data_IF_518821496986
#
_entry.id   IF_518821496986
#
_cell.length_a   1.000
_cell.length_b   1.000
_cell.length_c   1.000
_cell.angle_alpha   90.00
_cell.angle_beta   90.00
_cell.angle_gamma   90.00
#
_symmetry.space_group_name_H-M   'P 1'
#
loop_
_entity.id
_entity.type
_entity.pdbx_description
1 polymer ?
#
# COMPACT_ATOMS: atom_id res chain seq x y z
N UNK A 1 -0.46 -4.45 -18.96
CA UNK A 1 -0.81 -4.20 -17.99
C UNK A 1 -0.93 -5.83 -17.99
N UNK A 2 -0.85 -6.94 -17.01
CA UNK A 2 -1.26 -8.03 -17.03
C UNK A 2 -2.65 -8.39 -17.16
N UNK A 3 -2.81 -8.67 -18.53
CA UNK A 3 -4.61 -8.87 -18.46
C UNK A 3 -5.18 -9.77 -18.15
N UNK A 4 -4.76 -10.97 -18.21
CA UNK A 4 -5.12 -12.26 -18.06
C UNK A 4 -5.11 -12.81 -16.77
N UNK A 5 -4.06 -11.97 -15.92
CA UNK A 5 -4.53 -12.25 -14.10
C UNK A 5 -5.52 -11.22 -13.26
N UNK A 6 -5.10 -9.97 -13.67
CA UNK A 6 -6.07 -8.95 -13.24
C UNK A 6 -7.49 -9.54 -12.84
N UNK A 7 -8.25 -9.06 -12.16
CA UNK A 7 -9.88 -8.75 -11.52
C UNK A 7 -10.05 -7.79 -11.03
N UNK A 8 -9.21 -6.45 -11.05
CA UNK A 8 -9.43 -5.02 -10.68
C UNK A 8 -8.58 -4.11 -11.57
N UNK A 9 -9.16 -3.33 -12.23
CA UNK A 9 -8.02 -2.46 -12.52
C UNK A 9 -8.92 -1.12 -12.52
N UNK A 10 -7.65 0.00 -12.32
CA UNK A 10 -8.12 1.23 -11.50
C UNK A 10 -7.47 2.03 -12.77
N UNK A 11 -8.52 2.76 -13.61
CA UNK A 11 -7.86 3.41 -14.16
C UNK A 11 -7.97 4.94 -13.82
N UNK A 12 -6.79 6.01 -13.87
CA UNK A 12 -6.66 7.17 -13.15
C UNK A 12 -6.13 8.52 -14.04
N UNK A 13 -6.64 9.31 -14.69
CA UNK A 13 -6.43 10.16 -14.98
C UNK A 13 -5.92 9.32 -16.62
N UNK A 14 -6.47 8.85 -17.50
CA UNK A 14 -6.56 8.35 -18.52
C UNK A 14 -7.60 8.44 -19.46
N UNK A 15 -7.32 8.78 -20.89
CA UNK A 15 -7.84 9.42 -21.68
C UNK A 15 -7.76 9.16 -23.11
N UNK A 16 -9.05 8.72 -23.39
CA UNK A 16 -9.52 7.53 -24.74
C UNK A 16 -8.62 8.36 -26.28
N UNK A 17 -8.62 9.36 -25.79
CA UNK A 17 -8.11 10.38 -27.38
C UNK A 17 -6.81 10.20 -27.53
N UNK A 18 -6.12 9.27 -26.39
CA UNK A 18 -4.26 9.58 -26.36
C UNK A 18 -4.21 8.26 -26.23
N UNK A 19 -4.90 7.07 -26.39
CA UNK A 19 -4.63 5.59 -25.99
C UNK A 19 -4.65 4.79 -26.98
N UNK A 20 -3.51 3.87 -27.01
CA UNK A 20 -3.20 3.19 -28.27
C UNK A 20 -4.30 1.49 -28.22
N UNK A 21 -4.09 1.09 -29.52
CA UNK A 21 -4.82 0.29 -29.76
C UNK A 21 -4.96 -1.04 -28.52
N UNK A 22 -3.51 -1.35 -27.73
CA UNK A 22 -3.53 -2.38 -26.99
C UNK A 22 -4.44 -2.21 -25.98
N UNK A 23 -4.45 -0.94 -25.11
CA UNK A 23 -5.16 -0.34 -24.37
C UNK A 23 -6.75 -0.76 -24.21
N UNK A 24 -7.34 -0.48 -25.52
CA UNK A 24 -8.90 -1.08 -25.99
C UNK A 24 -8.77 -2.73 -26.03
N UNK A 25 -7.96 -3.64 -26.72
CA UNK A 25 -8.13 -4.85 -26.56
C UNK A 25 -7.85 -5.24 -25.46
N UNK A 26 -6.84 -4.80 -24.41
CA UNK A 26 -6.92 -5.45 -22.68
C UNK A 26 -7.97 -4.82 -21.91
N UNK A 27 -8.78 -3.82 -22.35
CA UNK A 27 -9.80 -3.29 -21.62
C UNK A 27 -11.08 -4.65 -22.30
N UNK A 28 -10.89 -4.65 -23.55
CA UNK A 28 -11.80 -5.80 -23.81
C UNK A 28 -11.98 -7.07 -23.13
N UNK A 29 -10.58 -7.86 -23.14
CA UNK A 29 -10.29 -8.78 -22.63
C UNK A 29 -10.94 -8.79 -20.98
N UNK A 30 -10.55 -7.96 -20.29
CA UNK A 30 -10.55 -7.89 -18.76
C UNK A 30 -12.30 -7.83 -18.45
N UNK A 31 -12.53 -7.18 -19.50
CA UNK A 31 -15.03 -7.18 -19.28
C UNK A 31 -14.77 -8.65 -19.60
N UNK A 32 -14.34 -9.51 -20.90
CA UNK A 32 -14.60 -10.91 -21.06
C UNK A 32 -14.42 -11.83 -19.97
N UNK A 33 -13.39 -11.40 -19.22
CA UNK A 33 -13.14 -12.15 -17.91
C UNK A 33 -14.49 -11.80 -16.90
N UNK A 34 -14.73 -10.68 -16.57
CA UNK A 34 -15.46 -10.28 -15.82
C UNK A 34 -14.76 -9.45 -14.83
N UNK A 35 -13.47 -9.36 -15.29
CA UNK A 35 -13.32 -8.25 -14.22
C UNK A 35 -13.75 -6.80 -13.92
N UNK A 36 -13.63 -6.43 -12.77
CA UNK A 36 -13.71 -5.27 -12.24
C UNK A 36 -13.34 -3.89 -12.87
N UNK A 37 -13.92 -2.75 -14.12
CA UNK A 37 -13.14 -1.63 -14.15
C UNK A 37 -13.88 -0.50 -13.93
N UNK A 38 -12.77 0.08 -13.03
CA UNK A 38 -13.49 1.80 -12.75
C UNK A 38 -12.30 2.76 -13.36
N UNK A 39 -13.21 3.67 -13.45
CA UNK A 39 -12.52 4.85 -13.66
C UNK A 39 -12.55 6.06 -13.31
N UNK A 40 -11.33 6.57 -12.54
CA UNK A 40 -11.22 7.65 -11.40
C UNK A 40 -10.74 9.25 -13.11
N UNK A 41 -12.48 10.11 -13.53
CA UNK A 41 -11.58 11.08 -14.90
C UNK A 41 -12.76 11.79 -13.64
N UNK A 42 -12.24 13.35 -14.24
CA UNK A 42 -13.44 14.26 -13.86
C UNK A 42 -14.15 14.47 -14.57
N UNK A 43 -14.38 13.93 -15.86
CA UNK A 43 -15.15 13.84 -17.20
C UNK A 43 -15.53 12.06 -17.46
N UNK A 44 -16.54 12.46 -17.60
CA UNK A 44 -17.38 11.00 -18.10
C UNK A 44 -17.13 10.77 -19.64
N UNK A 45 -16.09 10.36 -19.90
CA UNK A 45 -15.83 10.55 -21.67
C UNK A 45 -14.55 9.38 -21.41
N UNK A 46 -14.27 8.30 -22.82
CA UNK A 46 -13.35 7.95 -23.12
C UNK A 46 -13.58 6.54 -22.66
N UNK A 47 -12.73 6.16 -21.77
CA UNK A 47 -12.43 4.37 -21.16
C UNK A 47 -13.94 4.78 -19.76
N UNK A 48 -14.14 5.80 -19.20
CA UNK A 48 -15.20 6.09 -18.36
C UNK A 48 -16.16 5.75 -18.37
N UNK A 49 -16.96 5.93 -19.86
CA UNK A 49 -18.33 5.59 -20.63
C UNK A 49 -18.81 4.25 -20.72
N UNK A 50 -17.41 3.22 -20.86
CA UNK A 50 -17.37 1.50 -20.76
C UNK A 50 -16.84 1.22 -19.49
N UNK A 51 -16.68 1.63 -18.45
CA UNK A 51 -16.11 1.00 -17.27
C UNK A 51 -17.78 0.54 -16.43
N UNK A 52 -17.06 -0.28 -15.39
CA UNK A 52 -18.37 -0.70 -14.56
C UNK A 52 -18.79 0.22 -13.37
N UNK A 53 -17.93 1.32 -13.30
CA UNK A 53 -18.05 2.52 -12.26
C UNK A 53 -17.46 3.60 -13.10
N UNK A 54 -17.98 5.05 -12.28
CA UNK A 54 -16.81 6.06 -12.85
C UNK A 54 -17.11 6.98 -11.50
N UNK A 55 -16.16 7.50 -11.61
CA UNK A 55 -15.74 8.21 -9.95
C UNK A 55 -15.19 9.82 -10.52
N UNK A 56 -16.08 10.77 -10.60
CA UNK A 56 -16.14 11.88 -11.04
C UNK A 56 -15.00 12.48 -9.69
N UNK A 57 -13.71 12.95 -10.04
CA UNK A 57 -12.96 13.62 -9.18
C UNK A 57 -12.57 15.49 -9.40
N UNK A 58 -12.66 16.11 -8.53
CA UNK A 58 -12.05 17.26 -8.71
C UNK A 58 -11.24 17.09 -9.57
N UNK A 59 -10.72 18.33 -10.96
CA UNK A 59 -9.42 18.10 -11.60
C UNK A 59 -7.96 18.32 -10.56
N UNK A 60 -6.92 17.42 -10.53
CA UNK A 60 -6.01 17.88 -9.54
C UNK A 60 -6.58 17.01 -8.59
N UNK A 61 -6.87 16.07 -8.17
CA UNK A 61 -7.12 16.23 -6.58
C UNK A 61 -6.83 14.40 -7.18
N UNK A 62 -6.75 14.04 -8.05
CA UNK A 62 -5.84 12.33 -8.25
C UNK A 62 -4.91 11.75 -7.52
N UNK A 63 -4.16 12.24 -6.70
CA UNK A 63 -2.85 12.27 -5.55
C UNK A 63 -3.86 12.48 -4.51
N UNK A 64 -4.62 13.18 -4.01
CA UNK A 64 -5.35 13.17 -2.61
C UNK A 64 -6.56 11.73 -2.70
N UNK A 65 -6.89 11.45 -3.89
CA UNK A 65 -7.90 9.93 -3.65
C UNK A 65 -6.66 8.98 -3.31
N UNK A 66 -5.53 8.70 -3.97
CA UNK A 66 -4.51 8.06 -4.06
C UNK A 66 -4.23 8.02 -2.67
N UNK A 67 -3.58 9.27 -2.25
CA UNK A 67 -3.33 9.23 -0.20
C UNK A 67 -4.62 8.84 0.57
N UNK A 68 -6.10 9.06 0.41
CA UNK A 68 -6.96 8.64 1.03
C UNK A 68 -7.34 7.23 0.81
N UNK A 69 -7.09 6.56 -0.26
CA UNK A 69 -7.33 5.14 -0.66
C UNK A 69 -5.88 4.30 0.19
N UNK A 70 -4.66 4.63 0.62
CA UNK A 70 -3.48 4.09 0.74
C UNK A 70 -3.65 4.79 2.50
N UNK A 71 -4.52 5.69 3.19
CA UNK A 71 -4.66 6.05 4.43
C UNK A 71 -5.65 4.43 4.81
N UNK A 72 -6.65 4.33 4.48
CA UNK A 72 -7.82 3.51 4.70
C UNK A 72 -7.57 2.21 4.50
N UNK A 73 -6.45 1.90 3.32
CA UNK A 73 -5.67 0.77 3.41
C UNK A 73 -5.34 0.02 4.83
N UNK A 74 -3.57 1.41 5.21
CA UNK A 74 -3.31 1.79 6.37
C UNK A 74 -4.08 1.00 7.43
N UNK A 75 -4.81 2.22 7.69
CA UNK A 75 -6.35 2.38 9.03
C UNK A 75 -7.03 0.68 9.05
N UNK A 76 -7.37 0.33 7.78
CA UNK A 76 -8.06 -1.64 7.87
C UNK A 76 -7.40 -2.33 7.94
N UNK A 77 -6.12 -2.18 7.95
CA UNK A 77 -4.74 -3.56 8.09
C UNK A 77 -4.99 -4.21 6.41
N UNK A 78 -5.31 -3.64 5.45
CA UNK A 78 -5.25 -4.42 4.21
C UNK A 78 -4.38 -3.95 3.30
N UNK A 79 -3.11 -4.68 4.32
CA UNK A 79 -1.59 -4.06 3.41
C UNK A 79 -1.22 -5.93 3.40
N UNK A 80 -0.02 -5.74 2.30
CA UNK A 80 0.81 -6.99 2.44
C UNK A 80 1.87 -6.75 3.26
N UNK A 81 1.76 -6.40 4.99
CA UNK A 81 2.56 -6.48 5.45
C UNK A 81 4.32 -7.15 4.99
N UNK A 82 4.31 -8.08 4.66
CA UNK A 82 5.20 -9.11 4.32
C UNK A 82 6.05 -8.63 2.71
N UNK A 83 5.06 -8.05 2.10
CA UNK A 83 5.85 -6.99 0.87
C UNK A 83 6.61 -5.75 1.40
N UNK A 84 5.71 -5.10 2.47
CA UNK A 84 6.52 -3.89 2.83
C UNK A 84 7.59 -4.32 3.59
N UNK A 85 7.68 -5.23 4.19
CA UNK A 85 9.39 -5.87 5.12
C UNK A 85 10.25 -5.93 4.18
N UNK A 86 10.05 -6.76 2.87
CA UNK A 86 10.88 -7.08 2.18
C UNK A 86 11.51 -6.12 0.62
N UNK A 87 10.51 -5.22 0.37
CA UNK A 87 10.84 -4.45 -1.05
C UNK A 87 10.80 -3.23 -0.89
N UNK A 88 9.86 -2.78 0.48
CA UNK A 88 10.42 -1.25 0.54
C UNK A 88 11.40 -0.87 1.83
N UNK A 89 11.01 1.01 2.02
CA UNK A 89 12.15 1.19 3.03
C UNK A 89 11.05 0.70 4.35
N UNK A 90 9.79 0.81 4.28
CA UNK A 90 8.72 0.70 5.37
C UNK A 90 9.11 0.16 6.88
N UNK A 91 10.25 -0.73 6.48
CA UNK A 91 10.70 -1.51 7.92
C UNK A 91 11.97 -0.67 8.64
N UNK A 92 12.49 0.34 7.57
CA UNK A 92 14.09 1.24 7.59
C UNK A 92 13.51 1.99 9.22
N UNK A 93 14.73 1.77 9.92
CA UNK A 93 14.69 2.70 11.37
C UNK A 93 14.97 4.23 10.88
N UNK A 94 14.26 5.13 11.34
CA UNK A 94 14.27 6.63 11.21
C UNK A 94 14.34 6.87 12.69
N UNK A 95 16.02 7.75 12.72
CA UNK A 95 16.22 8.34 13.64
C UNK A 95 15.58 9.19 14.42
N UNK A 96 15.04 9.22 15.75
CA UNK A 96 14.55 10.23 16.37
C UNK A 96 15.37 11.13 17.50
N UNK A 97 15.83 12.27 16.97
CA UNK A 97 16.21 13.37 17.74
C UNK A 97 16.40 14.67 17.43
N UNK A 98 15.00 15.19 17.97
CA UNK A 98 14.45 16.46 17.47
C UNK A 98 15.74 17.39 17.73
N UNK A 99 16.20 18.24 16.54
CA UNK A 99 17.19 19.45 16.71
C UNK A 99 18.51 19.16 16.29
N UNK A 100 18.76 17.91 15.97
CA UNK A 100 19.92 17.52 15.79
C UNK A 100 19.98 17.26 14.04
N UNK A 101 21.12 17.70 13.36
CA UNK A 101 21.10 16.83 12.34
C UNK A 101 20.82 15.95 11.57
N UNK A 102 21.12 15.15 12.48
CA UNK A 102 20.46 13.40 12.17
C UNK A 102 19.00 13.03 12.89
N UNK A 103 18.60 14.34 13.15
CA UNK A 103 16.75 13.88 13.48
C UNK A 103 15.66 13.78 11.65
N UNK A 104 15.13 12.51 11.92
CA UNK A 104 14.51 12.13 10.59
C UNK A 104 15.22 11.01 9.51
N UNK A 105 16.82 11.61 9.74
CA UNK A 105 17.80 10.36 8.69
C UNK A 105 17.21 8.88 9.15
N UNK A 106 17.62 8.51 7.98
CA UNK A 106 17.46 6.45 8.40
C UNK A 106 18.97 6.43 9.16
N UNK A 107 18.53 4.97 9.99
CA UNK A 107 19.48 4.86 11.04
C UNK A 107 20.10 4.19 9.76
N UNK A 108 21.53 3.99 9.28
CA UNK A 108 22.96 3.33 8.84
C UNK A 108 23.82 2.56 9.80
N UNK A 109 24.06 1.25 9.45
CA UNK A 109 25.69 1.27 10.47
C UNK A 109 26.86 1.73 9.75
N UNK A 110 27.84 1.11 9.68
CA UNK A 110 29.39 1.72 9.29
C UNK A 110 29.04 1.42 8.15
N UNK A 111 28.90 0.13 7.35
CA UNK A 111 28.84 0.22 5.91
C UNK A 111 28.11 1.11 5.33
N UNK A 112 27.35 2.08 5.59
CA UNK A 112 26.25 2.59 5.11
C UNK A 112 24.89 2.11 4.98
N UNK A 113 24.98 0.69 5.22
CA UNK A 113 23.17 -0.16 5.15
C UNK A 113 22.34 0.25 6.27
N UNK A 114 21.26 0.59 5.50
CA UNK A 114 20.14 0.81 6.48
C UNK A 114 20.00 -0.49 7.65
N UNK A 115 19.31 0.17 8.79
CA UNK A 115 19.21 -0.37 10.21
C UNK A 115 17.50 -1.04 9.72
N UNK A 116 17.56 -2.29 10.43
CA UNK A 116 15.70 -2.64 11.05
C UNK A 116 15.54 -2.70 12.28
N UNK A 117 14.43 -2.95 13.14
CA UNK A 117 14.36 -3.78 14.60
C UNK A 117 14.16 -5.17 13.89
N UNK A 118 14.68 -6.07 14.43
CA UNK A 118 14.59 -7.40 14.86
C UNK A 118 13.39 -7.38 15.38
N UNK A 119 12.48 -8.66 14.66
CA UNK A 119 11.60 -9.04 15.34
C UNK A 119 11.19 -9.17 16.65
N UNK A 120 12.31 -10.68 16.54
CA UNK A 120 12.69 -11.46 18.18
C UNK A 120 13.05 -10.74 18.75
N UNK A 121 14.34 -10.21 18.72
CA UNK A 121 15.86 -9.39 19.56
C UNK A 121 14.96 -8.37 20.05
N UNK A 122 13.89 -7.34 18.99
CA UNK A 122 14.03 -5.66 19.26
C UNK A 122 15.27 -5.10 19.18
N UNK A 123 16.08 -5.72 18.40
CA UNK A 123 17.40 -5.00 18.38
C UNK A 123 17.83 -4.27 16.86
N UNK A 124 18.42 -3.31 16.74
CA UNK A 124 18.91 -2.41 15.80
C UNK A 124 19.63 -3.71 14.70
N UNK A 125 19.48 -4.22 13.42
CA UNK A 125 19.97 -5.06 12.57
C UNK A 125 20.23 -4.46 11.37
N UNK A 126 21.49 -4.54 10.80
CA UNK A 126 21.50 -4.59 9.34
C UNK A 126 20.23 -4.78 8.65
N UNK A 127 19.70 -4.53 7.30
CA UNK A 127 18.50 -4.79 6.79
C UNK A 127 19.14 -6.23 6.04
N UNK A 128 18.57 -7.07 6.01
CA UNK A 128 18.42 -8.33 5.51
C UNK A 128 17.38 -8.31 5.38
N UNK A 129 16.83 -9.44 3.71
CA UNK A 129 15.10 -9.06 3.60
C UNK A 129 14.82 -10.57 4.31
N UNK A 130 13.87 -10.07 4.88
CA UNK A 130 12.49 -10.87 5.67
C UNK A 130 12.45 -10.30 7.72
N UNK A 131 11.68 -10.65 8.18
CA UNK A 131 11.30 -10.75 9.48
C UNK A 131 11.58 -9.12 10.14
N UNK A 132 12.02 -8.38 9.53
CA UNK A 132 11.52 -6.78 10.09
C UNK A 132 10.47 -6.15 10.86
N UNK A 133 10.60 -5.66 11.76
CA UNK A 133 9.30 -4.93 12.67
C UNK A 133 8.89 -3.61 11.70
N UNK A 134 7.75 -3.88 11.64
CA UNK A 134 7.30 -2.35 11.16
C UNK A 134 6.72 -1.57 12.49
N UNK A 135 6.76 -2.07 13.30
CA UNK A 135 6.52 -0.97 14.34
C UNK A 135 7.72 -1.28 15.65
N UNK A 136 6.99 -0.10 16.31
CA UNK A 136 8.38 -0.03 18.09
C UNK A 136 9.45 0.30 17.54
N UNK A 137 9.80 1.27 18.97
CA UNK A 137 11.18 1.56 19.15
C UNK A 137 12.49 0.89 19.46
N UNK A 138 13.31 0.91 18.81
CA UNK A 138 14.89 0.71 19.23
C UNK A 138 15.65 1.23 19.85
N UNK A 139 16.59 1.60 20.61
CA UNK A 139 17.82 2.44 21.01
C UNK A 139 19.15 1.49 20.00
N UNK A 140 19.62 2.53 19.18
CA UNK A 140 20.63 2.25 18.67
C UNK A 140 22.28 2.14 19.27
N UNK A 141 23.00 1.64 18.32
CA UNK A 141 24.18 1.40 19.54
C UNK A 141 24.80 2.60 20.06
N UNK A 142 24.53 4.23 19.50
CA UNK A 142 25.19 5.07 19.64
C UNK A 142 23.95 5.85 21.32
N UNK A 143 23.47 4.96 21.41
CA UNK A 143 21.97 5.37 22.60
C UNK A 143 20.66 6.55 21.91
N UNK A 144 20.82 6.81 20.65
CA UNK A 144 19.81 7.04 19.93
C UNK A 144 18.48 6.50 19.57
N UNK A 145 17.27 6.93 19.86
CA UNK A 145 16.34 6.34 19.60
C UNK A 145 15.68 6.55 18.00
N UNK A 146 15.25 5.39 17.52
CA UNK A 146 15.01 5.05 16.43
C UNK A 146 13.64 4.35 16.12
N UNK A 147 12.53 4.22 15.05
CA UNK A 147 11.59 3.80 14.86
C UNK A 147 11.44 2.96 13.47
N UNK A 148 10.88 2.45 13.32
CA UNK A 148 10.37 2.07 11.62
C UNK A 148 9.61 3.38 11.00
N UNK A 149 9.84 3.14 9.63
CA UNK A 149 9.24 4.61 8.82
C UNK A 149 7.66 4.63 9.04
N UNK A 150 7.47 3.28 8.91
CA UNK A 150 5.91 2.20 8.94
C UNK A 150 5.02 3.25 10.39
N UNK A 151 5.86 3.29 11.53
CA UNK A 151 5.44 3.28 12.88
C UNK A 151 5.53 4.95 12.87
N UNK A 152 5.90 5.72 11.83
CA UNK A 152 6.12 7.32 12.08
C UNK A 152 4.50 7.97 12.10
N UNK A 153 3.51 7.12 11.39
CA UNK A 153 2.37 7.68 11.51
C UNK A 153 1.17 7.72 12.01
N UNK A 154 1.51 7.16 13.53
CA UNK A 154 0.72 7.37 14.72
C UNK A 154 0.65 8.78 15.15
N UNK A 155 0.71 10.04 14.49
CA UNK A 155 -0.01 11.06 15.36
C UNK A 155 -0.41 10.68 16.92
N UNK A 156 -1.19 11.89 17.81
CA UNK A 156 -1.75 11.63 18.83
C UNK A 156 -2.84 10.23 19.44
N UNK A 157 -3.66 10.39 17.60
CA UNK A 157 -5.15 9.86 17.59
C UNK A 157 -5.02 8.09 17.34
N UNK A 158 -3.92 7.89 16.74
CA UNK A 158 -4.35 6.33 16.94
C UNK A 158 -3.16 5.04 17.62
N UNK A 159 -3.87 5.34 18.89
CA UNK A 159 -3.53 4.11 19.46
C UNK A 159 -5.02 2.88 19.33
N UNK A 160 -4.74 2.14 18.77
CA UNK A 160 -5.22 1.03 18.16
C UNK A 160 -4.19 0.18 17.94
N UNK A 161 -3.45 -0.39 18.19
CA UNK A 161 -2.32 -1.58 17.40
C UNK A 161 -3.01 -2.94 18.48
N UNK A 162 -3.52 -3.40 18.30
CA UNK A 162 -3.69 -4.47 18.91
C UNK A 162 -4.33 -6.13 17.59
N UNK A 163 -4.92 -5.87 16.17
CA UNK A 163 -5.07 -6.59 15.51
C UNK A 163 -4.23 -7.29 14.63
N UNK A 164 -3.21 -6.62 14.08
CA UNK A 164 -2.36 -7.33 13.33
C UNK A 164 -1.67 -8.51 13.82
N UNK A 165 -1.78 -9.15 15.43
CA UNK A 165 -0.73 -10.41 15.65
C UNK A 165 -2.34 -11.25 15.89
N UNK A 166 -3.21 -11.80 14.99
CA UNK A 166 -3.61 -12.82 14.97
C UNK A 166 -3.64 -13.22 13.48
N UNK A 167 -2.16 -14.28 12.96
CA UNK A 167 -2.36 -15.00 11.80
C UNK A 167 -3.13 -14.53 10.58
N UNK A 168 -3.01 -14.05 9.58
CA UNK A 168 -4.02 -14.04 8.82
C UNK A 168 -4.22 -15.16 8.28
N UNK A 169 -5.49 -15.98 8.27
CA UNK A 169 -6.16 -17.12 7.99
C UNK A 169 -5.58 -17.52 6.10
N UNK A 170 -4.95 -18.38 6.22
CA UNK A 170 -4.62 -19.29 5.10
C UNK A 170 -5.97 -19.61 4.42
N UNK A 171 -6.15 -19.35 2.98
CA UNK A 171 -6.77 -19.46 2.07
C UNK A 171 -8.06 -19.07 2.50
N UNK A 172 -8.74 -17.98 2.21
CA UNK A 172 -10.25 -17.96 2.55
C UNK A 172 -10.58 -17.72 0.71
N UNK A 173 -11.36 -19.00 0.41
CA UNK A 173 -12.04 -18.79 -1.11
C UNK A 173 -13.31 -18.14 -1.12
N UNK A 174 -13.15 -16.78 -1.76
CA UNK A 174 -14.76 -16.27 -1.79
C UNK A 174 -15.07 -16.99 -3.14
N UNK A 175 -16.44 -17.88 -3.02
CA UNK A 175 -17.68 -17.96 -3.08
C UNK A 175 -18.22 -17.18 -2.99
N UNK A 176 -18.60 -16.56 -3.96
CA UNK A 176 -19.85 -15.91 -4.35
C UNK A 176 -20.86 -16.22 -4.40
N UNK A 177 -21.95 -16.57 -3.50
CA UNK A 177 -23.40 -16.57 -3.57
C UNK A 177 -24.10 -16.25 -4.70
N UNK A 178 -24.15 -17.40 -5.20
CA UNK A 178 -26.20 -17.45 -6.03
C UNK A 178 -26.49 -17.07 -5.70
N UNK A 179 -27.34 -15.92 -5.28
CA UNK A 179 -28.72 -15.70 -4.95
C UNK A 179 -29.41 -16.24 -6.20
N UNK A 180 -30.91 -16.82 -5.62
CA UNK A 180 -31.60 -17.92 -6.67
C UNK A 180 -32.80 -16.54 -7.13
N UNK A 181 -33.10 -17.15 -8.30
CA UNK A 181 -34.67 -17.00 -9.32
C UNK A 181 -35.46 -17.15 -7.79
N UNK A 182 -36.69 -16.61 -8.16
CA UNK A 182 -37.98 -16.55 -7.74
C UNK A 182 -38.70 -15.38 -7.49
N UNK A 183 -39.42 -14.72 -8.41
CA UNK A 183 -40.91 -15.45 -8.64
C UNK A 183 -41.07 -14.62 -10.66
#
# INVERSE_FOLDING_TARGET
PDWHRSRYLLLVGVAEDHDSNPLKRGLAELKARGAKIVSVNPVRTGYSAIADEWLPIRPGTDGLLILALIHELLRSGRIDARHLQRWTNAAWLVVEAPGAATDGLFARDADGRPLVRDRTSGRAVPFASGDAALHGVTILPDGRRARPVADRRSGPHEAQDRLADRGAPRGADLRYGSAGRGH
#
